data_IF_593720692071
#
_entry.id   IF_593720692071
#
_cell.length_a   1.000
_cell.length_b   1.000
_cell.length_c   1.000
_cell.angle_alpha   90.00
_cell.angle_beta   90.00
_cell.angle_gamma   90.00
#
_symmetry.space_group_name_H-M   'P 1'
#
loop_
_entity.id
_entity.type
_entity.pdbx_description
1 polymer ?
#
# COMPACT_ATOMS: atom_id res chain seq x y z
N UNK A 1 36.83 19.06 -59.41
CA UNK A 1 37.39 19.42 -57.67
C UNK A 1 36.58 19.78 -57.08
N UNK A 2 37.19 19.26 -55.66
CA UNK A 2 36.45 19.46 -54.33
C UNK A 2 34.88 18.60 -54.29
N UNK A 3 35.01 17.33 -53.21
CA UNK A 3 34.30 16.74 -52.79
C UNK A 3 34.17 17.50 -50.98
N UNK A 4 33.08 17.58 -50.47
CA UNK A 4 33.28 18.25 -48.97
C UNK A 4 32.51 17.06 -48.57
N UNK A 5 33.49 16.41 -47.86
CA UNK A 5 32.60 15.18 -46.73
C UNK A 5 32.53 15.96 -45.15
N UNK A 6 31.46 15.94 -44.71
CA UNK A 6 31.06 16.48 -43.44
C UNK A 6 31.47 15.53 -42.22
N UNK A 7 32.48 15.12 -41.54
CA UNK A 7 32.80 14.55 -40.91
C UNK A 7 32.36 15.53 -39.32
N UNK A 8 31.12 14.64 -38.74
CA UNK A 8 30.92 14.55 -37.27
C UNK A 8 31.96 14.27 -36.30
N UNK A 9 32.71 14.62 -35.82
CA UNK A 9 33.88 13.93 -35.16
C UNK A 9 32.55 13.85 -33.52
N UNK A 10 32.84 12.62 -33.06
CA UNK A 10 32.16 12.33 -31.90
C UNK A 10 33.15 12.59 -30.61
N UNK A 11 32.38 13.37 -29.48
CA UNK A 11 33.33 13.55 -28.54
C UNK A 11 33.08 12.12 -27.53
N UNK A 12 34.33 11.33 -27.67
CA UNK A 12 34.19 10.58 -27.03
C UNK A 12 35.10 10.53 -25.78
N UNK A 13 34.99 11.08 -24.56
CA UNK A 13 35.90 11.46 -23.48
C UNK A 13 36.50 10.07 -22.68
N UNK A 14 37.63 10.31 -22.22
CA UNK A 14 37.78 8.82 -22.03
C UNK A 14 37.51 8.66 -20.23
N UNK A 15 36.89 7.18 -20.44
CA UNK A 15 36.32 6.97 -19.05
C UNK A 15 37.30 6.23 -18.48
N UNK A 16 38.04 7.24 -17.35
CA UNK A 16 38.87 6.88 -16.26
C UNK A 16 38.48 5.41 -15.52
N UNK A 17 39.86 5.21 -15.30
CA UNK A 17 40.32 3.75 -14.55
C UNK A 17 39.60 3.80 -13.03
N UNK A 18 38.79 4.74 -12.91
CA UNK A 18 38.02 4.84 -11.57
C UNK A 18 36.69 4.14 -11.86
N UNK A 19 36.04 3.62 -12.80
CA UNK A 19 34.84 3.18 -12.87
C UNK A 19 34.69 1.56 -12.62
N UNK A 20 35.87 0.89 -12.55
CA UNK A 20 36.40 -0.80 -12.75
C UNK A 20 35.79 -1.19 -11.21
N UNK A 21 36.35 -0.06 -10.19
CA UNK A 21 36.57 -0.38 -8.85
C UNK A 21 35.00 -0.64 -8.01
N UNK A 22 33.77 -1.21 -8.90
CA UNK A 22 32.44 -0.97 -8.34
C UNK A 22 32.03 -2.36 -8.12
N UNK A 23 32.23 -3.40 -8.61
CA UNK A 23 32.01 -4.61 -8.94
C UNK A 23 32.61 -5.79 -8.13
N UNK A 24 32.26 -5.47 -6.96
CA UNK A 24 32.40 -6.46 -5.87
C UNK A 24 32.03 -5.97 -4.42
N UNK A 25 30.94 -5.68 -4.40
CA UNK A 25 30.25 -5.78 -3.22
C UNK A 25 30.04 -7.24 -2.86
N UNK A 26 30.26 -7.33 -2.52
CA UNK A 26 29.49 -8.82 -1.66
C UNK A 26 28.14 -8.30 -1.18
N UNK A 27 27.12 -9.19 -1.86
CA UNK A 27 25.94 -8.43 -1.46
C UNK A 27 25.18 -9.18 -0.19
N UNK A 28 25.54 -8.35 0.82
CA UNK A 28 24.93 -8.70 2.17
C UNK A 28 23.94 -10.02 1.98
N UNK A 29 23.62 -11.10 2.77
CA UNK A 29 22.32 -11.80 2.58
C UNK A 29 21.13 -11.69 2.28
N UNK A 30 20.39 -11.83 1.65
CA UNK A 30 19.00 -10.98 1.40
C UNK A 30 18.21 -11.40 2.75
N UNK A 31 17.96 -10.54 3.62
CA UNK A 31 17.33 -10.69 5.10
C UNK A 31 15.79 -11.47 5.25
N UNK A 32 15.21 -10.36 4.13
CA UNK A 32 13.61 -11.16 3.63
C UNK A 32 13.94 -12.83 3.23
N UNK A 33 14.62 -13.24 2.74
CA UNK A 33 14.94 -14.39 2.25
C UNK A 33 15.21 -15.09 3.59
N UNK A 34 16.49 -14.68 4.38
CA UNK A 34 16.88 -15.72 5.43
C UNK A 34 15.49 -15.30 6.46
N UNK A 35 14.91 -14.68 6.90
CA UNK A 35 14.07 -15.12 7.53
C UNK A 35 12.73 -15.22 7.25
N UNK A 36 12.75 -15.62 5.68
CA UNK A 36 11.41 -16.07 5.17
C UNK A 36 11.90 -17.72 5.12
N UNK A 37 12.43 -18.40 5.54
CA UNK A 37 13.32 -19.95 5.38
C UNK A 37 12.99 -20.25 7.27
N UNK A 38 13.39 -19.76 8.05
CA UNK A 38 13.41 -19.83 9.54
C UNK A 38 11.64 -19.65 9.50
N UNK A 39 10.76 -18.87 9.01
CA UNK A 39 9.26 -19.31 9.55
C UNK A 39 8.80 -20.44 9.59
N UNK A 40 7.90 -20.93 10.12
CA UNK A 40 7.05 -22.28 10.04
C UNK A 40 5.66 -21.62 9.22
N UNK A 41 4.50 -22.27 8.80
CA UNK A 41 3.70 -22.04 8.54
C UNK A 41 2.20 -21.13 8.49
N UNK A 42 2.45 -21.44 10.18
CA UNK A 42 1.68 -20.45 11.02
C UNK A 42 2.35 -18.77 11.11
N UNK A 43 3.91 -18.48 11.26
CA UNK A 43 4.45 -17.83 11.48
C UNK A 43 4.08 -16.79 10.10
N UNK A 44 4.16 -17.72 9.26
CA UNK A 44 4.07 -17.24 7.85
C UNK A 44 2.66 -16.60 7.31
N UNK A 45 1.77 -17.70 7.67
CA UNK A 45 0.93 -16.92 7.49
C UNK A 45 0.02 -15.86 8.61
N UNK A 46 0.53 -15.46 9.85
CA UNK A 46 0.36 -14.10 10.39
C UNK A 46 1.03 -13.00 10.11
N UNK A 47 2.01 -13.24 9.16
CA UNK A 47 2.85 -12.19 8.21
C UNK A 47 1.74 -11.76 7.46
N UNK A 48 1.02 -12.24 6.70
CA UNK A 48 -0.21 -11.81 6.16
C UNK A 48 -1.15 -10.93 6.61
N UNK A 49 -1.29 -10.91 8.06
CA UNK A 49 -2.06 -9.81 8.73
C UNK A 49 -1.82 -8.32 8.90
N UNK A 50 -2.83 -7.58 9.02
CA UNK A 50 -2.67 -6.26 9.78
C UNK A 50 -3.61 -6.23 10.44
N UNK A 51 -3.56 -5.95 11.68
CA UNK A 51 -4.64 -5.31 12.63
C UNK A 51 -5.01 -4.26 13.45
N UNK A 52 -5.37 -3.77 13.59
CA UNK A 52 -5.64 -2.49 15.02
C UNK A 52 -5.06 -3.29 16.29
N UNK A 53 -3.88 -2.74 16.55
CA UNK A 53 -3.40 -3.18 17.88
C UNK A 53 -4.39 -3.48 19.48
N UNK A 54 -5.57 -3.18 19.79
CA UNK A 54 -6.88 -3.17 20.15
C UNK A 54 -6.40 -5.44 20.43
N UNK A 55 -6.37 -6.02 20.02
CA UNK A 55 -6.53 -7.77 20.07
C UNK A 55 -4.68 -7.75 20.35
N UNK A 56 -5.28 -8.74 21.58
CA UNK A 56 -3.69 -9.32 22.20
C UNK A 56 -2.47 -10.06 20.88
N UNK A 57 -3.26 -10.39 19.41
CA UNK A 57 -2.24 -11.02 18.65
C UNK A 57 -1.28 -9.73 17.58
N UNK A 58 -1.10 -8.63 18.03
CA UNK A 58 -0.63 -7.88 17.15
C UNK A 58 0.92 -8.25 16.55
N UNK A 59 1.84 -9.01 18.09
CA UNK A 59 2.82 -9.10 18.02
C UNK A 59 3.91 -10.35 17.23
N UNK A 60 2.65 -10.69 16.52
CA UNK A 60 2.90 -12.11 15.81
C UNK A 60 2.15 -11.49 14.27
N UNK A 61 1.83 -10.80 13.68
CA UNK A 61 1.02 -9.81 12.75
C UNK A 61 2.40 -9.77 12.19
N UNK A 62 2.09 -9.19 10.43
CA UNK A 62 2.71 -8.40 9.38
C UNK A 62 2.95 -7.17 10.00
N UNK A 63 1.58 -6.20 10.28
CA UNK A 63 1.81 -5.16 10.94
C UNK A 63 0.31 -4.71 11.73
N UNK A 64 0.34 -3.11 12.38
CA UNK A 64 -0.48 -2.48 12.77
C UNK A 64 -0.91 -1.61 11.90
N UNK A 65 -2.40 -1.53 11.82
CA UNK A 65 -2.64 0.34 11.29
C UNK A 65 -3.37 0.81 12.97
N UNK A 66 -3.13 2.11 13.12
CA UNK A 66 -3.51 3.25 14.14
C UNK A 66 -4.51 4.40 13.80
N UNK A 67 -5.50 4.37 14.42
CA UNK A 67 -6.51 5.17 13.69
C UNK A 67 -6.33 6.39 15.08
N UNK A 68 -7.70 7.37 14.83
CA UNK A 68 -7.48 8.96 15.59
C UNK A 68 -7.83 8.42 16.96
N UNK A 69 -8.03 7.11 17.63
CA UNK A 69 -8.08 7.08 18.94
C UNK A 69 -6.84 6.60 19.69
N UNK A 70 -5.90 6.32 18.52
CA UNK A 70 -4.42 5.70 19.74
C UNK A 70 -3.63 7.05 19.26
N UNK A 71 -4.02 7.82 19.12
CA UNK A 71 -2.97 9.23 18.63
C UNK A 71 -2.92 10.21 20.33
N UNK A 72 -3.01 9.13 21.21
CA UNK A 72 -2.70 10.12 22.77
C UNK A 72 -1.10 10.12 22.93
N UNK A 73 -0.41 8.57 22.72
CA UNK A 73 1.14 8.57 22.20
C UNK A 73 1.40 7.22 21.30
N UNK A 74 1.16 8.02 19.82
CA UNK A 74 1.23 6.97 19.19
C UNK A 74 2.93 6.49 19.13
N UNK A 75 4.00 7.25 19.35
CA UNK A 75 5.08 6.77 19.31
C UNK A 75 5.31 5.72 20.23
N UNK A 76 5.12 6.00 21.56
CA UNK A 76 4.76 4.83 22.52
C UNK A 76 4.79 3.54 22.79
N UNK A 77 3.07 4.07 21.76
CA UNK A 77 2.35 2.18 21.30
C UNK A 77 3.02 1.38 20.31
N UNK A 78 3.72 2.07 19.33
CA UNK A 78 4.56 1.77 17.89
C UNK A 78 5.62 0.99 19.13
N UNK A 79 6.53 1.89 19.67
CA UNK A 79 7.89 1.47 19.89
C UNK A 79 6.94 -0.14 21.00
N UNK A 80 6.66 -0.16 21.54
CA UNK A 80 5.61 -1.23 23.07
C UNK A 80 5.99 -2.46 21.79
N UNK A 81 5.02 -2.39 20.82
CA UNK A 81 4.41 -2.97 20.15
C UNK A 81 5.71 -3.90 19.05
N UNK A 82 6.58 -3.05 18.75
CA UNK A 82 7.68 -3.24 18.05
C UNK A 82 8.67 -4.47 18.66
N UNK A 83 8.66 -3.57 19.90
CA UNK A 83 9.46 -4.69 20.97
C UNK A 83 8.82 -5.89 21.38
N UNK A 84 7.76 -6.23 21.53
CA UNK A 84 6.90 -7.21 21.62
C UNK A 84 7.19 -8.33 20.12
N UNK A 85 7.48 -7.80 18.98
CA UNK A 85 6.94 -8.24 17.89
C UNK A 85 8.69 -9.39 17.44
N UNK A 86 7.94 -10.50 17.22
CA UNK A 86 8.63 -11.60 16.79
C UNK A 86 9.90 -10.80 15.45
N UNK A 87 9.00 -10.41 14.61
CA UNK A 87 9.13 -10.16 13.40
C UNK A 87 8.60 -8.55 13.40
N UNK A 88 9.85 -7.48 13.23
CA UNK A 88 9.14 -6.33 13.20
C UNK A 88 8.01 -5.83 11.99
N UNK A 89 6.95 -5.30 12.69
CA UNK A 89 5.86 -4.94 12.32
C UNK A 89 6.13 -2.89 11.47
N UNK A 90 5.15 -3.42 10.31
CA UNK A 90 4.49 -2.45 9.67
C UNK A 90 3.59 -1.43 10.45
N UNK A 91 4.25 -0.66 10.41
CA UNK A 91 2.97 0.54 11.28
C UNK A 91 2.30 1.68 10.21
N UNK A 92 0.97 1.20 10.30
CA UNK A 92 0.28 1.70 8.88
C UNK A 92 -0.80 3.10 9.82
N UNK A 93 -1.24 3.63 8.85
CA UNK A 93 -2.11 5.31 9.49
C UNK A 93 -2.70 5.82 7.63
N UNK A 94 -3.55 6.06 7.57
CA UNK A 94 -4.23 7.20 7.13
C UNK A 94 -4.21 8.44 7.70
N UNK A 95 -3.25 8.96 6.75
CA UNK A 95 -3.08 10.29 7.14
C UNK A 95 -2.65 10.95 5.68
N UNK A 96 -3.57 11.06 4.88
CA UNK A 96 -4.12 11.51 3.86
C UNK A 96 -4.22 13.54 3.76
N UNK A 97 -4.57 13.88 4.93
CA UNK A 97 -5.21 15.12 5.20
C UNK A 97 -6.58 15.64 4.70
N UNK A 98 -7.11 16.71 5.04
CA UNK A 98 -8.26 16.88 5.02
C UNK A 98 -9.30 16.35 5.78
N UNK A 99 -10.72 15.65 5.92
CA UNK A 99 -11.83 14.30 6.12
C UNK A 99 -11.00 13.15 7.29
N UNK A 100 -9.92 12.59 6.59
CA UNK A 100 -8.74 11.59 6.66
C UNK A 100 -7.70 12.14 7.06
N UNK A 101 -7.55 12.30 8.05
CA UNK A 101 -6.44 13.12 8.67
C UNK A 101 -6.29 12.25 10.34
N UNK A 102 -5.94 11.14 10.71
CA UNK A 102 -5.59 10.78 12.13
C UNK A 102 -4.92 11.70 13.03
N UNK A 103 -4.05 11.97 12.67
CA UNK A 103 -3.07 13.13 13.45
C UNK A 103 -4.02 14.07 14.22
N UNK A 104 -4.78 15.01 13.16
CA UNK A 104 -5.27 15.82 13.57
C UNK A 104 -6.58 15.47 14.92
N UNK A 105 -7.00 14.28 15.53
CA UNK A 105 -7.45 13.73 16.26
C UNK A 105 -6.49 13.97 17.61
N UNK A 106 -5.11 14.49 17.23
CA UNK A 106 -4.67 14.92 18.91
C UNK A 106 -3.50 16.37 18.22
N UNK A 107 -4.17 17.57 18.07
CA UNK A 107 -3.46 18.65 17.56
C UNK A 107 -1.97 18.79 18.25
N UNK A 108 -1.84 18.87 19.42
CA UNK A 108 -0.85 18.85 20.68
C UNK A 108 0.54 17.92 19.73
N UNK A 109 0.12 16.51 19.13
CA UNK A 109 1.76 15.95 18.42
C UNK A 109 2.21 16.45 17.90
N UNK A 110 1.93 17.54 17.14
CA UNK A 110 2.40 18.41 16.09
C UNK A 110 2.54 19.81 15.57
N UNK A 111 2.72 20.26 16.67
CA UNK A 111 2.48 21.43 17.19
C UNK A 111 1.15 22.46 16.79
N UNK A 112 -0.04 22.11 17.30
CA UNK A 112 -1.00 22.63 16.39
C UNK A 112 -0.84 22.83 14.54
N UNK A 113 0.10 21.94 14.08
CA UNK A 113 -0.40 22.13 12.73
C UNK A 113 -1.67 21.47 12.24
N UNK A 114 -2.05 22.51 10.98
CA UNK A 114 -3.07 21.72 9.82
C UNK A 114 -2.86 20.87 9.00
N UNK A 115 -3.76 19.81 8.65
CA UNK A 115 -3.23 18.70 7.44
C UNK A 115 -4.83 19.58 6.55
N UNK A 116 -4.17 19.97 5.90
CA UNK A 116 -5.63 20.48 4.56
C UNK A 116 -5.45 19.31 3.66
N UNK A 117 -6.67 19.18 3.31
CA UNK A 117 -7.02 17.86 1.92
C UNK A 117 -5.83 18.27 0.86
N UNK A 118 -6.02 17.00 0.06
CA UNK A 118 -5.44 16.83 -1.11
C UNK A 118 -5.76 17.86 -1.76
N UNK A 119 -7.21 18.12 -2.40
CA UNK A 119 -7.60 19.32 -3.05
C UNK A 119 -7.27 20.51 -2.97
N UNK A 120 -7.07 20.82 -1.15
CA UNK A 120 -6.73 22.31 -0.99
C UNK A 120 -5.62 22.58 -1.54
N UNK A 121 -4.54 21.68 -0.89
CA UNK A 121 -2.71 21.98 -1.16
C UNK A 121 -2.58 22.11 -3.12
N UNK A 122 -3.47 21.23 -3.70
CA UNK A 122 -2.95 21.39 -4.93
C UNK A 122 -3.71 22.03 -5.50
N UNK A 123 -4.58 22.68 -5.22
CA UNK A 123 -5.70 23.84 -5.49
C UNK A 123 -4.38 25.40 -5.46
N UNK A 124 -3.63 25.48 -4.49
CA UNK A 124 -3.05 26.69 -3.43
C UNK A 124 -1.63 26.49 -3.71
N UNK A 125 -0.91 25.20 -4.01
CA UNK A 125 0.21 25.16 -4.42
C UNK A 125 0.92 24.26 -5.33
N UNK A 126 -0.23 23.86 -6.52
CA UNK A 126 -0.12 23.40 -7.04
C UNK A 126 0.56 22.10 -7.04
N UNK A 127 1.43 21.26 -8.15
CA UNK A 127 2.07 19.76 -7.90
C UNK A 127 3.70 19.69 -6.84
N UNK A 128 4.16 21.21 -7.22
CA UNK A 128 5.23 20.78 -6.25
C UNK A 128 4.80 21.37 -4.51
N UNK A 129 3.76 21.89 -4.60
CA UNK A 129 3.54 22.04 -3.19
C UNK A 129 2.82 20.81 -2.15
N UNK A 130 1.91 19.62 -2.89
CA UNK A 130 1.73 18.57 -3.40
C UNK A 130 2.45 17.92 -2.54
N UNK A 131 3.54 17.20 -3.40
CA UNK A 131 4.91 16.82 -3.05
C UNK A 131 5.74 17.11 -1.71
N UNK A 132 5.71 18.56 -1.79
CA UNK A 132 6.54 19.19 -0.43
C UNK A 132 5.56 18.64 0.77
N UNK A 133 4.30 19.28 1.01
CA UNK A 133 3.17 18.80 1.97
C UNK A 133 3.28 17.18 2.17
N UNK A 134 3.37 16.13 1.44
CA UNK A 134 2.96 14.72 1.16
C UNK A 134 4.58 14.48 2.03
N UNK A 135 6.17 15.07 1.93
CA UNK A 135 7.30 14.75 2.44
C UNK A 135 7.20 15.45 3.59
N UNK A 136 6.27 16.34 4.00
CA UNK A 136 6.48 16.99 5.42
C UNK A 136 5.60 16.37 6.23
N UNK A 137 4.71 15.78 5.80
CA UNK A 137 3.39 14.65 6.62
C UNK A 137 4.50 13.21 7.05
N UNK A 138 5.27 12.69 5.72
CA UNK A 138 5.93 11.80 6.13
C UNK A 138 6.72 11.81 7.28
N UNK A 139 7.94 12.89 7.02
CA UNK A 139 8.77 12.81 7.92
C UNK A 139 8.30 13.00 9.16
N UNK A 140 7.49 13.66 9.27
CA UNK A 140 5.99 13.80 11.26
C UNK A 140 5.51 11.99 11.29
N UNK A 141 5.56 11.68 10.26
CA UNK A 141 5.10 10.02 10.76
C UNK A 141 6.08 9.14 10.88
N UNK A 142 7.34 9.52 10.21
CA UNK A 142 8.24 8.24 10.54
C UNK A 142 8.82 8.94 12.17
N UNK A 143 8.73 10.34 12.34
CA UNK A 143 9.24 11.02 13.88
C UNK A 143 8.32 9.95 14.96
N UNK A 144 7.37 9.95 14.48
CA UNK A 144 5.99 9.18 15.64
C UNK A 144 6.50 7.67 15.55
N UNK A 145 7.45 7.04 14.38
CA UNK A 145 7.88 5.38 14.36
C UNK A 145 6.65 4.80 13.47
N UNK A 146 5.52 5.75 12.87
CA UNK A 146 5.12 5.34 11.13
C UNK A 146 6.11 5.16 10.46
N UNK A 147 5.69 3.76 9.95
CA UNK A 147 7.17 3.34 8.40
C UNK A 147 5.86 3.12 7.58
N UNK A 148 5.00 3.25 7.44
CA UNK A 148 4.11 3.38 6.14
C UNK A 148 2.97 3.93 6.24
N UNK A 149 2.27 5.01 5.13
CA UNK A 149 1.19 5.97 5.30
C UNK A 149 0.39 4.92 3.58
N UNK A 150 -0.94 5.01 4.71
CA UNK A 150 -2.29 4.39 3.45
C UNK A 150 -2.37 5.54 2.51
N UNK A 151 -1.84 6.38 1.67
CA UNK A 151 -1.89 7.60 1.06
C UNK A 151 -0.35 7.28 0.33
N UNK A 152 -1.13 7.93 -1.48
CA UNK A 152 -1.97 9.05 -1.50
C UNK A 152 -3.01 8.22 -2.06
N UNK A 153 -4.20 8.69 -1.94
CA UNK A 153 -5.63 8.71 -2.90
C UNK A 153 -4.92 9.31 -4.77
N UNK A 154 -5.34 7.50 -4.98
CA UNK A 154 -5.49 7.68 -6.40
C UNK A 154 -6.66 7.70 -7.35
N UNK A 155 -7.42 7.27 -6.70
CA UNK A 155 -9.09 7.33 -7.61
C UNK A 155 -9.21 9.00 -7.21
N UNK A 156 -9.71 8.61 -8.71
CA UNK A 156 -10.24 9.85 -9.66
C UNK A 156 -11.92 10.25 -9.68
N UNK A 157 -12.00 11.67 -9.30
CA UNK A 157 -13.59 12.17 -9.73
C UNK A 157 -13.34 13.81 -9.51
N UNK A 158 -14.46 14.23 -10.34
CA UNK A 158 -15.09 15.67 -10.81
C UNK A 158 -15.83 16.17 -10.08
N UNK A 159 -16.67 14.34 -9.95
CA UNK A 159 -18.11 14.75 -9.36
C UNK A 159 -18.16 15.13 -7.86
N UNK A 160 -18.48 16.13 -7.61
CA UNK A 160 -18.72 16.75 -5.74
C UNK A 160 -19.55 15.54 -4.81
N UNK A 161 -20.31 14.98 -5.71
CA UNK A 161 -21.53 13.55 -4.78
C UNK A 161 -20.83 12.83 -4.92
N UNK A 162 -19.67 12.60 -5.38
CA UNK A 162 -19.62 10.98 -5.13
C UNK A 162 -18.23 11.07 -3.65
N UNK A 163 -18.59 10.27 -3.17
CA UNK A 163 -18.33 9.14 -2.16
C UNK A 163 -16.50 9.63 -1.60
N UNK A 164 -15.95 9.21 -2.64
CA UNK A 164 -14.57 9.89 -2.64
C UNK A 164 -14.24 11.26 -3.20
N UNK A 165 -14.80 12.24 -3.31
CA UNK A 165 -14.99 13.54 -4.05
C UNK A 165 -13.79 14.20 -3.04
N UNK A 166 -14.13 14.12 -1.88
CA UNK A 166 -13.13 15.19 -0.86
C UNK A 166 -12.24 14.89 -0.23
N UNK A 167 -11.69 13.50 -1.00
CA UNK A 167 -10.74 12.71 -0.38
C UNK A 167 -9.64 12.79 -1.42
N UNK A 168 -10.20 12.99 -3.23
CA UNK A 168 -9.26 13.17 -3.92
C UNK A 168 -8.27 14.80 -4.29
N UNK A 169 -8.07 14.62 -5.29
CA UNK A 169 -7.57 16.52 -5.52
C UNK A 169 -8.77 17.11 -6.49
N UNK A 170 -9.66 16.15 -6.82
CA UNK A 170 -10.94 17.01 -7.68
C UNK A 170 -10.41 17.18 -8.95
N UNK A 171 -9.87 16.38 -9.43
CA UNK A 171 -9.07 16.83 -10.94
C UNK A 171 -9.35 15.77 -12.17
N UNK A 172 -9.43 15.86 -13.82
CA UNK A 172 -9.03 14.75 -14.38
C UNK A 172 -7.58 13.60 -14.16
N UNK A 173 -8.20 12.41 -15.01
CA UNK A 173 -7.02 11.31 -14.66
C UNK A 173 -5.44 11.85 -15.15
N UNK A 174 -5.27 12.68 -16.13
CA UNK A 174 -3.82 12.87 -16.45
C UNK A 174 -3.03 13.63 -15.31
N UNK A 175 -4.04 14.98 -14.73
CA UNK A 175 -3.43 15.52 -13.29
C UNK A 175 -3.25 14.41 -12.36
N UNK A 176 -4.37 13.75 -12.19
CA UNK A 176 -4.55 12.81 -10.52
C UNK A 176 -3.25 11.50 -10.97
N UNK A 177 -2.61 11.32 -12.51
CA UNK A 177 -1.59 10.64 -12.58
C UNK A 177 -0.50 11.23 -12.50
N UNK A 178 -0.09 12.41 -12.35
CA UNK A 178 0.90 13.49 -12.18
C UNK A 178 0.97 13.86 -10.43
N UNK A 179 0.13 13.87 -10.06
CA UNK A 179 0.06 14.12 -8.34
C UNK A 179 0.67 12.69 -7.94
N UNK A 180 -0.32 11.44 -8.02
CA UNK A 180 0.46 10.20 -7.43
C UNK A 180 1.94 10.39 -7.40
N UNK A 181 1.98 10.28 -9.02
CA UNK A 181 3.68 9.94 -9.32
C UNK A 181 4.42 10.85 -8.39
N UNK A 182 4.66 12.10 -8.27
CA UNK A 182 4.99 13.01 -7.15
C UNK A 182 4.64 12.56 -5.64
N UNK A 183 3.86 12.40 -5.22
CA UNK A 183 3.31 11.97 -3.98
C UNK A 183 4.22 10.45 -3.61
N UNK A 184 3.70 9.97 -3.93
CA UNK A 184 4.58 8.52 -3.90
C UNK A 184 5.96 8.90 -3.35
N UNK A 185 6.69 9.39 -4.52
CA UNK A 185 8.47 10.04 -4.28
C UNK A 185 9.05 10.61 -3.41
N UNK A 186 7.37 11.35 -2.99
CA UNK A 186 8.35 12.32 -1.68
C UNK A 186 7.77 11.22 -0.27
N UNK A 187 6.80 11.11 -0.20
CA UNK A 187 6.45 9.80 0.66
C UNK A 187 7.71 9.41 1.32
N UNK A 188 8.26 8.30 -0.32
CA UNK A 188 8.91 7.33 -0.17
C UNK A 188 10.44 8.19 0.49
N UNK A 189 10.73 8.67 0.24
CA UNK A 189 11.85 9.88 0.26
C UNK A 189 12.25 10.13 1.86
N UNK A 190 11.24 9.98 3.01
CA UNK A 190 11.25 10.09 4.09
C UNK A 190 11.01 8.54 4.65
N UNK A 191 11.43 7.42 4.30
CA UNK A 191 11.54 6.08 4.84
C UNK A 191 10.30 5.92 5.26
N UNK A 192 9.11 6.29 4.49
CA UNK A 192 7.84 5.22 4.76
C UNK A 192 7.24 5.13 3.73
N UNK A 193 6.65 4.11 3.60
CA UNK A 193 5.92 3.42 2.50
C UNK A 193 4.98 3.57 1.67
N UNK A 194 4.69 4.45 0.81
CA UNK A 194 3.51 5.34 0.22
C UNK A 194 2.65 3.66 -0.04
N UNK A 195 1.27 3.74 -0.06
CA UNK A 195 -0.04 2.73 -0.41
C UNK A 195 -0.84 4.01 -1.70
N UNK A 196 -1.34 3.30 -3.07
CA UNK A 196 -1.92 3.83 -3.58
C UNK A 196 -3.14 3.14 -3.18
N UNK A 197 -4.19 3.84 -3.53
CA UNK A 197 -5.64 3.45 -2.97
C UNK A 197 -6.81 4.32 -3.82
N UNK A 198 -7.95 3.31 -4.01
CA UNK A 198 -8.19 2.21 -3.79
C UNK A 198 -8.23 1.21 -4.80
N UNK A 199 -7.61 0.46 -5.51
CA UNK A 199 -7.22 0.16 -6.42
C UNK A 199 -9.11 -0.92 -6.78
N UNK A 200 -9.08 -1.07 -7.69
CA UNK A 200 -8.94 -0.14 -9.47
C UNK A 200 -9.12 1.23 -9.74
N UNK A 201 -9.88 1.85 -8.36
CA UNK A 201 -10.50 3.10 -8.48
C UNK A 201 -11.52 3.19 -8.15
N UNK A 202 -12.48 3.72 -7.61
CA UNK A 202 -14.16 3.82 -6.61
C UNK A 202 -14.62 4.74 -7.40
N UNK A 203 -14.47 5.43 -8.68
CA UNK A 203 -14.82 6.18 -9.61
C UNK A 203 -16.02 7.02 -9.30
N UNK A 204 -17.42 6.67 -9.68
CA UNK A 204 -18.87 7.24 -9.43
C UNK A 204 -19.36 6.18 -7.83
N UNK A 205 -18.78 5.26 -7.77
CA UNK A 205 -19.02 3.96 -6.89
C UNK A 205 -19.48 4.72 -5.39
N UNK A 206 -20.70 4.48 -4.68
CA UNK A 206 -20.78 4.13 -3.55
C UNK A 206 -20.40 4.14 -2.07
N UNK A 207 -20.60 4.23 -0.91
CA UNK A 207 -19.50 4.40 0.11
C UNK A 207 -19.39 2.68 0.65
N UNK A 208 -18.50 1.79 0.41
CA UNK A 208 -18.05 0.38 0.57
C UNK A 208 -18.06 -0.04 2.30
N UNK A 209 -18.17 1.15 3.03
CA UNK A 209 -18.12 0.96 4.18
C UNK A 209 -19.92 0.65 4.62
N UNK A 210 -20.91 1.08 4.28
CA UNK A 210 -21.97 0.89 4.58
C UNK A 210 -22.90 0.25 3.62
N UNK A 211 -22.29 -0.27 2.54
CA UNK A 211 -22.72 -1.52 1.44
C UNK A 211 -21.74 -1.75 0.39
N UNK A 212 -22.75 -2.99 -0.40
CA UNK A 212 -21.90 -3.01 -2.02
C UNK A 212 -22.12 -1.58 -2.75
N UNK A 213 -20.90 -1.65 -3.32
CA UNK A 213 -20.92 -0.59 -4.49
C UNK A 213 -20.37 -1.24 -5.84
N UNK A 214 -20.44 -0.72 -6.61
CA UNK A 214 -20.88 -1.35 -8.38
C UNK A 214 -20.12 0.06 -9.28
N UNK A 215 -18.96 -0.45 -9.95
CA UNK A 215 -18.58 0.22 -10.93
C UNK A 215 -18.00 -0.41 -12.53
N UNK A 216 -18.38 0.73 -13.12
CA UNK A 216 -18.10 -0.31 -14.59
C UNK A 216 -17.05 0.06 -15.07
N UNK A 217 -16.76 1.27 -14.80
CA UNK A 217 -15.02 2.15 -15.08
C UNK A 217 -14.11 1.98 -14.22
N UNK A 218 -12.67 1.68 -14.71
CA UNK A 218 -11.95 1.54 -14.21
C UNK A 218 -10.74 2.68 -14.29
N UNK A 219 -10.73 3.91 -13.13
CA UNK A 219 -9.13 4.75 -14.04
C UNK A 219 -8.11 4.40 -13.29
N UNK A 220 -7.25 3.32 -14.18
CA UNK A 220 -5.69 2.72 -13.86
C UNK A 220 -4.98 3.75 -14.20
N UNK A 221 -4.64 4.93 -14.82
CA UNK A 221 -3.90 5.66 -14.79
C UNK A 221 -3.07 6.08 -14.12
N UNK A 222 -3.71 6.73 -12.64
CA UNK A 222 -2.87 7.09 -12.00
C UNK A 222 -2.31 6.37 -10.89
N UNK A 223 -3.14 4.33 -10.74
CA UNK A 223 -2.45 3.37 -10.21
C UNK A 223 -0.89 3.02 -11.40
N UNK A 224 -1.41 3.31 -12.68
CA UNK A 224 -0.09 2.58 -13.54
C UNK A 224 1.32 3.80 -13.12
N UNK A 225 0.88 5.35 -12.78
CA UNK A 225 1.55 6.41 -12.40
C UNK A 225 2.35 6.04 -11.50
N UNK A 226 1.50 5.63 -10.35
CA UNK A 226 2.45 5.53 -8.87
C UNK A 226 3.44 4.05 -9.28
N UNK A 227 2.51 3.27 -9.71
CA UNK A 227 3.42 1.86 -9.98
C UNK A 227 5.02 2.19 -10.95
N UNK A 228 4.84 2.42 -11.64
CA UNK A 228 5.84 3.17 -12.72
C UNK A 228 7.11 4.21 -11.58
N UNK A 229 6.49 5.06 -10.90
CA UNK A 229 7.16 5.58 -9.36
C UNK A 229 8.00 4.69 -8.23
N UNK A 230 7.67 3.26 -7.96
CA UNK A 230 7.90 3.02 -7.59
C UNK A 230 7.26 2.49 -6.18
N UNK A 231 5.94 2.86 -6.08
CA UNK A 231 4.63 2.64 -5.26
C UNK A 231 5.10 1.18 -4.38
N UNK A 232 5.33 1.43 -2.93
CA UNK A 232 5.30 0.21 -2.59
C UNK A 232 4.42 -0.95 -2.13
N UNK A 233 2.95 -0.04 -1.82
CA UNK A 233 1.80 -0.77 -1.92
C UNK A 233 0.89 -0.42 -2.77
N UNK A 234 0.11 -1.05 -2.65
CA UNK A 234 -1.31 -0.95 -2.99
C UNK A 234 -2.58 -1.59 -2.56
N UNK A 235 -3.64 -0.63 -1.94
CA UNK A 235 -5.04 -1.03 -1.38
C UNK A 235 -5.83 -1.37 -2.22
N UNK A 236 -6.44 -2.41 -2.27
CA UNK A 236 -7.74 -3.22 -3.24
C UNK A 236 -8.80 -3.11 -2.77
N UNK A 237 -9.79 -1.86 -3.14
CA UNK A 237 -11.21 -1.60 -2.29
C UNK A 237 -11.64 -2.89 -2.30
N UNK A 238 -13.22 -2.69 -2.24
CA UNK A 238 -14.42 -3.33 -2.09
C UNK A 238 -15.20 -3.75 -3.07
N UNK A 239 -15.04 -2.81 -3.84
CA UNK A 239 -16.23 -2.12 -5.32
C UNK A 239 -15.96 -3.40 -6.28
N UNK A 240 -16.90 -4.15 -6.64
CA UNK A 240 -17.14 -5.12 -7.96
C UNK A 240 -17.01 -4.22 -9.01
N UNK A 241 -16.50 -5.01 -9.85
CA UNK A 241 -15.96 -4.28 -11.18
C UNK A 241 -17.36 -5.35 -12.14
N UNK A 242 -18.38 -5.15 -12.56
CA UNK A 242 -18.92 -6.21 -13.55
C UNK A 242 -17.74 -6.13 -14.97
N UNK A 243 -17.04 -4.99 -15.47
CA UNK A 243 -16.99 -4.78 -16.72
C UNK A 243 -15.61 -6.34 -16.71
N UNK A 244 -14.85 -6.58 -15.67
CA UNK A 244 -14.20 -7.97 -15.27
C UNK A 244 -14.44 -8.82 -14.29
N UNK A 245 -15.09 -8.52 -13.09
CA UNK A 245 -15.52 -9.96 -12.30
C UNK A 245 -17.28 -9.20 -11.54
N UNK A 246 -17.90 -9.65 -12.37
CA UNK A 246 -19.51 -9.02 -11.71
C UNK A 246 -19.55 -10.10 -10.61
N UNK A 247 -18.84 -11.16 -9.93
CA UNK A 247 -19.25 -11.98 -8.76
C UNK A 247 -18.38 -11.51 -7.21
N UNK A 248 -17.18 -10.95 -7.26
CA UNK A 248 -16.40 -10.76 -7.14
C UNK A 248 -15.88 -9.64 -6.56
N UNK A 249 -16.17 -8.85 -5.39
CA UNK A 249 -15.18 -7.54 -4.83
C UNK A 249 -13.92 -7.80 -5.26
N UNK A 250 -13.57 -6.20 -5.61
CA UNK A 250 -12.24 -6.20 -6.35
C UNK A 250 -10.66 -7.10 -5.20
N UNK A 251 -10.86 -6.52 -4.06
CA UNK A 251 -10.51 -7.27 -3.20
C UNK A 251 -10.10 -9.21 -2.92
N UNK A 252 -11.48 -9.25 -3.46
CA UNK A 252 -11.53 -10.83 -3.49
C UNK A 252 -11.66 -11.31 -4.74
N UNK A 253 -11.41 -10.83 -5.94
CA UNK A 253 -11.36 -11.28 -7.29
C UNK A 253 -9.64 -11.57 -7.34
N UNK A 254 -9.50 -12.78 -8.22
CA UNK A 254 -8.45 -13.09 -8.90
C UNK A 254 -8.23 -12.40 -10.23
N UNK A 255 -8.91 -11.88 -10.47
CA UNK A 255 -9.19 -11.46 -12.21
C UNK A 255 -8.56 -9.92 -11.85
N UNK A 256 -8.69 -9.37 -10.93
CA UNK A 256 -8.29 -7.82 -10.75
C UNK A 256 -7.11 -7.75 -10.11
N UNK A 257 -6.96 -8.81 -9.58
CA UNK A 257 -5.28 -9.03 -9.32
C UNK A 257 -4.30 -9.41 -10.14
N UNK A 258 -4.96 -10.22 -11.06
CA UNK A 258 -4.08 -10.82 -12.54
C UNK A 258 -4.05 -9.18 -13.33
N UNK A 259 -5.02 -8.57 -12.94
CA UNK A 259 -4.62 -7.00 -13.88
C UNK A 259 -3.78 -6.21 -13.14
N UNK A 260 -3.48 -6.46 -11.96
CA UNK A 260 -2.48 -5.41 -10.92
C UNK A 260 -1.22 -6.15 -11.31
N UNK A 261 -0.93 -7.50 -10.81
CA UNK A 261 0.30 -8.14 -11.00
C UNK A 261 0.78 -8.37 -12.54
N UNK A 262 0.16 -8.59 -13.37
CA UNK A 262 0.32 -9.08 -14.90
C UNK A 262 0.19 -7.61 -15.71
N UNK A 263 -0.97 -7.31 -16.00
CA UNK A 263 -1.00 -5.92 -16.92
C UNK A 263 -0.23 -4.89 -16.44
N UNK A 264 -0.36 -4.51 -15.22
CA UNK A 264 0.19 -3.04 -14.82
C UNK A 264 1.68 -3.63 -13.89
N UNK A 265 1.95 -4.88 -14.17
CA UNK A 265 3.35 -4.98 -13.42
C UNK A 265 3.74 -4.78 -12.16
N UNK A 266 2.83 -4.48 -11.42
CA UNK A 266 3.17 -4.25 -9.95
C UNK A 266 4.23 -5.42 -9.33
N UNK A 267 4.95 -4.88 -8.53
CA UNK A 267 6.04 -5.96 -7.64
C UNK A 267 5.99 -5.93 -6.58
N UNK A 268 4.92 -4.87 -6.04
CA UNK A 268 5.21 -4.36 -4.02
C UNK A 268 4.48 -5.44 -3.73
N UNK A 269 4.02 -4.74 -2.42
CA UNK A 269 2.49 -5.51 -1.61
C UNK A 269 1.15 -5.43 -2.00
N UNK A 270 0.68 -6.29 -2.02
CA UNK A 270 -1.20 -5.66 -2.31
C UNK A 270 -1.90 -5.71 -0.62
N UNK A 271 -2.53 -4.99 -0.49
CA UNK A 271 -3.15 -5.13 0.80
C UNK A 271 -4.91 -5.25 0.56
N UNK A 272 -5.68 -5.69 1.24
CA UNK A 272 -7.04 -5.61 0.98
C UNK A 272 -7.24 -4.00 1.71
N UNK A 273 -8.58 -3.47 1.43
CA UNK A 273 -9.16 -2.82 2.13
C UNK A 273 -9.74 -3.48 3.49
N UNK A 274 -10.66 -2.93 4.63
CA UNK A 274 -10.91 -3.56 5.68
C UNK A 274 -11.55 -4.74 5.24
N UNK A 275 -11.15 -6.21 5.90
CA UNK A 275 -12.44 -6.99 5.72
C UNK A 275 -13.38 -6.94 6.83
N UNK A 276 -13.75 -6.16 7.51
CA UNK A 276 -14.82 -5.68 8.62
C UNK A 276 -15.63 -5.05 7.92
N UNK A 277 -15.09 -4.75 6.98
CA UNK A 277 -16.01 -3.47 6.53
C UNK A 277 -17.35 -3.75 5.76
N UNK A 278 -18.85 -3.21 5.99
CA UNK A 278 -20.05 -3.94 5.59
C UNK A 278 -20.54 -4.85 4.57
N UNK A 279 -19.71 -4.24 3.49
CA UNK A 279 -19.64 -4.88 2.00
C UNK A 279 -19.47 -6.49 2.14
N UNK A 280 -17.78 -6.82 2.32
CA UNK A 280 -17.72 -7.61 2.80
C UNK A 280 -17.80 -8.73 3.70
N UNK A 281 -18.14 -8.22 4.80
CA UNK A 281 -19.03 -8.59 5.72
C UNK A 281 -20.33 -9.93 4.99
N UNK A 282 -20.91 -8.77 5.01
CA UNK A 282 -22.41 -9.13 3.75
C UNK A 282 -22.03 -10.10 3.34
N UNK A 283 -21.00 -9.76 2.35
CA UNK A 283 -20.99 -11.00 1.35
C UNK A 283 -20.16 -12.50 1.78
N UNK A 284 -19.37 -12.30 3.05
CA UNK A 284 -19.27 -13.12 3.25
C UNK A 284 -19.80 -14.22 3.73
N UNK A 285 -20.78 -13.54 4.71
CA UNK A 285 -22.14 -14.12 5.45
C UNK A 285 -22.87 -14.68 4.20
N UNK A 286 -23.74 -14.07 3.36
CA UNK A 286 -24.51 -14.52 2.38
C UNK A 286 -23.97 -15.72 1.65
N UNK A 287 -22.51 -15.92 1.19
CA UNK A 287 -21.47 -16.57 0.43
C UNK A 287 -20.98 -17.59 0.96
N UNK A 288 -21.12 -18.02 2.66
CA UNK A 288 -20.92 -18.53 3.40
C UNK A 288 -19.71 -19.18 3.27
N UNK A 289 -18.56 -17.74 2.92
CA UNK A 289 -17.25 -18.21 2.59
C UNK A 289 -16.26 -17.52 3.55
N UNK A 290 -15.21 -17.86 4.25
CA UNK A 290 -14.05 -16.87 4.39
C UNK A 290 -13.56 -15.72 3.91
N UNK A 291 -13.13 -14.88 4.15
CA UNK A 291 -12.93 -13.30 3.38
C UNK A 291 -11.07 -13.53 3.17
N UNK A 292 -10.91 -14.04 4.46
CA UNK A 292 -9.44 -14.37 4.67
C UNK A 292 -8.54 -15.09 3.52
N UNK A 293 -9.71 -16.23 3.23
CA UNK A 293 -8.82 -17.33 2.32
C UNK A 293 -9.19 -16.79 0.96
N UNK A 294 -10.24 -16.29 0.47
CA UNK A 294 -10.41 -15.31 -0.94
C UNK A 294 -9.68 -14.38 -1.08
N UNK A 295 -9.17 -13.55 0.04
CA UNK A 295 -8.17 -12.24 -0.25
C UNK A 295 -7.12 -13.52 -0.46
N UNK A 296 -6.30 -14.42 0.02
CA UNK A 296 -5.39 -14.89 -0.21
C UNK A 296 -5.63 -15.45 -1.75
N UNK A 297 -6.37 -15.74 -1.81
CA UNK A 297 -6.73 -16.56 -2.97
C UNK A 297 -6.40 -15.78 -4.04
N UNK A 298 -7.01 -14.60 -3.93
CA UNK A 298 -7.07 -13.57 -5.02
C UNK A 298 -5.94 -13.29 -5.65
N UNK A 299 -5.22 -13.01 -4.46
CA UNK A 299 -3.18 -12.75 -4.25
C UNK A 299 -3.07 -11.29 -3.43
N UNK A 300 -3.92 -11.11 -2.75
CA UNK A 300 -3.48 -10.24 -1.95
C UNK A 300 -1.64 -10.59 -0.84
N UNK A 301 -1.09 -10.04 -0.71
CA UNK A 301 0.06 -10.66 0.24
C UNK A 301 -0.76 -10.14 1.78
N UNK A 302 -0.88 -9.02 2.13
CA UNK A 302 -1.44 -8.60 3.22
C UNK A 302 -3.00 -7.89 2.75
N UNK A 303 -3.69 -8.69 4.59
CA UNK A 303 -5.37 -8.82 4.50
C UNK A 303 -5.22 -8.44 5.84
N UNK A 304 -6.17 -6.56 6.01
CA UNK A 304 -6.74 -5.75 7.11
C UNK A 304 -7.50 -6.39 7.91
N UNK A 305 -7.46 -7.54 9.09
CA UNK A 305 -8.91 -8.36 9.17
C UNK A 305 -8.18 -8.11 11.22
N UNK A 306 -9.40 -8.39 11.70
CA UNK A 306 -9.06 -8.63 13.52
C UNK A 306 -8.85 -10.25 13.37
N UNK A 307 -9.89 -11.36 12.78
CA UNK A 307 -9.82 -12.36 12.33
C UNK A 307 -8.35 -13.22 12.77
N UNK A 308 -7.61 -12.71 13.06
CA UNK A 308 -5.75 -12.97 13.09
C UNK A 308 -6.06 -14.90 12.96
N UNK A 309 -6.55 -15.39 14.68
CA UNK A 309 -6.20 -16.73 14.46
C UNK A 309 -7.37 -17.62 13.97
N UNK A 310 -8.56 -17.45 14.02
CA UNK A 310 -9.41 -18.04 12.92
C UNK A 310 -9.42 -18.32 11.05
N UNK A 311 -8.79 -17.11 10.48
CA UNK A 311 -8.45 -16.50 9.64
C UNK A 311 -6.69 -17.77 9.02
N UNK A 312 -6.19 -17.54 9.95
CA UNK A 312 -5.29 -18.33 9.95
C UNK A 312 -5.34 -19.87 10.29
N UNK A 313 -6.06 -20.32 10.87
CA UNK A 313 -6.57 -22.05 10.83
C UNK A 313 -7.55 -21.98 9.57
N UNK A 314 -7.65 -20.84 9.00
CA UNK A 314 -8.85 -21.71 7.44
C UNK A 314 -8.13 -21.18 6.31
N UNK A 315 -6.80 -20.84 6.74
CA UNK A 315 -6.01 -20.47 5.20
C UNK A 315 -5.19 -21.81 5.44
N UNK A 316 -4.26 -22.17 6.70
CA UNK A 316 -3.86 -23.62 7.10
C UNK A 316 -4.64 -24.81 6.22
N UNK A 317 -5.86 -25.10 6.41
CA UNK A 317 -6.65 -25.99 6.52
C UNK A 317 -6.99 -25.77 4.35
N UNK A 318 -7.17 -24.16 3.79
CA UNK A 318 -7.36 -24.44 2.36
C UNK A 318 -5.69 -24.78 1.77
N UNK A 319 -4.60 -24.77 2.60
CA UNK A 319 -3.49 -24.95 1.84
C UNK A 319 -3.18 -26.64 1.80
N UNK A 320 -3.84 -27.24 3.00
CA UNK A 320 -4.02 -28.50 3.07
C UNK A 320 -5.03 -29.34 2.27
N UNK A 321 -6.18 -28.51 1.83
CA UNK A 321 -6.68 -28.79 0.84
C UNK A 321 -6.35 -28.30 -0.78
N UNK A 322 -5.34 -27.84 -0.81
CA UNK A 322 -4.50 -27.80 -2.03
C UNK A 322 -5.13 -26.55 -2.80
N UNK A 323 -6.08 -25.58 -1.89
CA UNK A 323 -6.81 -24.64 -2.72
C UNK A 323 -5.83 -23.17 -2.72
N UNK A 324 -4.89 -23.22 -1.78
CA UNK A 324 -4.12 -22.28 -1.80
C UNK A 324 -2.70 -23.09 -2.00
N UNK A 325 -1.24 -22.52 -2.70
CA UNK A 325 -0.22 -23.48 -2.69
C UNK A 325 0.57 -22.78 -1.36
N UNK A 326 1.53 -23.49 -1.05
CA UNK A 326 2.71 -22.79 -0.20
C UNK A 326 3.54 -22.56 -0.56
N UNK A 327 3.90 -21.98 -2.07
CA UNK A 327 4.17 -21.27 -3.11
C UNK A 327 4.13 -20.01 -2.77
N UNK A 328 3.09 -19.60 -2.99
CA UNK A 328 2.25 -18.57 -2.89
C UNK A 328 2.16 -17.85 -1.64
N UNK A 329 1.69 -18.42 -0.64
CA UNK A 329 2.16 -17.96 0.85
C UNK A 329 3.66 -17.76 0.74
N UNK A 330 4.96 -18.21 0.74
CA UNK A 330 6.20 -17.79 0.42
C UNK A 330 6.09 -16.30 -0.50
N UNK A 331 5.50 -16.60 -1.56
CA UNK A 331 5.34 -15.04 -2.70
C UNK A 331 5.08 -14.24 -1.72
N UNK A 332 3.95 -14.34 -0.89
CA UNK A 332 3.45 -13.58 -0.34
C UNK A 332 4.26 -12.47 0.73
N UNK A 333 4.66 -13.62 1.80
CA UNK A 333 5.05 -13.16 2.50
C UNK A 333 6.84 -12.47 2.51
N UNK A 334 7.57 -12.92 1.36
CA UNK A 334 9.10 -12.62 1.10
C UNK A 334 8.88 -11.00 0.09
N UNK A 335 7.33 -10.97 -0.11
CA UNK A 335 7.25 -9.18 -0.27
C UNK A 335 7.44 -8.03 0.41
N UNK A 336 6.16 -9.02 1.53
CA UNK A 336 6.09 -8.39 2.84
C UNK A 336 7.67 -7.86 3.48
N UNK A 337 8.22 -8.82 3.84
CA UNK A 337 9.40 -8.46 4.32
C UNK A 337 10.66 -7.95 3.82
N UNK A 338 10.71 -7.73 2.20
CA UNK A 338 11.04 -7.36 1.34
C UNK A 338 11.35 -5.63 1.59
N UNK A 339 9.82 -5.40 1.72
CA UNK A 339 9.51 -4.25 2.15
C UNK A 339 9.53 -3.65 3.15
N UNK A 340 9.90 -4.55 4.37
CA UNK A 340 10.71 -4.27 5.67
C UNK A 340 11.89 -3.98 6.05
N UNK A 341 12.57 -4.69 4.95
CA UNK A 341 14.35 -4.92 4.83
C UNK A 341 14.22 -3.76 4.27
N UNK A 342 13.41 -3.18 3.27
CA UNK A 342 13.56 -1.90 2.54
C UNK A 342 13.29 -0.48 3.48
N UNK A 343 12.69 -0.70 4.42
CA UNK A 343 12.41 0.35 5.58
C UNK A 343 13.21 -0.02 6.55
N UNK A 344 14.19 -0.80 6.72
CA UNK A 344 15.43 -0.55 7.51
C UNK A 344 14.92 -1.67 9.01
N UNK A 345 13.90 -2.29 9.01
CA UNK A 345 13.14 -3.23 9.79
C UNK A 345 13.64 -4.03 10.21
N UNK A 346 13.87 -5.04 9.07
CA UNK A 346 15.07 -6.19 8.96
C UNK A 346 16.38 -5.98 8.87
N UNK A 347 17.19 -6.51 9.85
CA UNK A 347 18.81 -5.54 9.93
C UNK A 347 19.53 -6.82 9.50
#
# INVERSE_FOLDING_TARGET
>A
MFALLMLFSGCSSPKSAHEKKRHLRHSAPDQAEIKLKSMNQTQKIKQMFIVRPQNQSASQTGGIILFSQDMNDPKALISSLQNAASTPLLAGIDQEGGTVSRLSANPALTNNRAFPSPKEVFTQKGLKGTADEASQVAKILHSLGFNWNLAPVADVSQNQNSFIYDRTIGQNTKTTAAYVAKTVCAIQKQNVAACLKHFPGYGSAGDTHTGFAEEDQMDLKPFKAGIKNGADTVLVAHVVIKSVDPQLPASLSPKLHDLLRKKLGFKGVIVTDDLAMGAIRQFAENQRVCPEVLAVKAGNDLIMSENVDSGTAAIEQAIKDKQISQKQINQSVLRILKLKEKLGLLK
#
